data_IF_440501202410
#
_entry.id   IF_440501202410
#
_cell.length_a   1.000
_cell.length_b   1.000
_cell.length_c   1.000
_cell.angle_alpha   90.00
_cell.angle_beta   90.00
_cell.angle_gamma   90.00
#
_symmetry.space_group_name_H-M   'P 1'
#
loop_
_entity.id
_entity.type
_entity.pdbx_description
1 polymer ?
#
# COMPACT_ATOMS: atom_id res chain seq x y z
N UNK A 1 2.77 -10.64 -7.24
CA UNK A 1 1.94 -9.52 -6.04
C UNK A 1 1.09 -8.49 -6.94
N UNK A 2 1.88 -7.80 -7.60
CA UNK A 2 0.37 -7.30 -8.41
C UNK A 2 -0.49 -8.52 -9.35
N UNK A 3 0.09 -9.14 -9.77
CA UNK A 3 -0.40 -10.38 -9.92
C UNK A 3 -1.60 -10.86 -8.81
N UNK A 4 -0.97 -11.10 -8.07
CA UNK A 4 -2.04 -11.46 -6.92
C UNK A 4 -2.97 -10.37 -6.58
N UNK A 5 -2.81 -9.11 -6.89
CA UNK A 5 -3.98 -8.03 -6.51
C UNK A 5 -4.94 -7.78 -7.96
N UNK A 6 -4.22 -8.93 -9.25
CA UNK A 6 -5.06 -8.34 -10.30
C UNK A 6 -5.94 -10.18 -10.62
N UNK A 7 -5.87 -10.53 -9.40
CA UNK A 7 -6.77 -11.67 -9.29
C UNK A 7 -8.04 -12.05 -9.67
N UNK A 8 -8.45 -10.89 -10.19
CA UNK A 8 -9.93 -10.55 -10.69
C UNK A 8 -10.29 -10.11 -12.00
N UNK A 9 -9.08 -9.94 -12.85
CA UNK A 9 -8.94 -9.18 -14.09
C UNK A 9 -7.64 -8.78 -14.52
N UNK A 10 -7.36 -8.78 -15.84
CA UNK A 10 -6.20 -8.24 -16.39
C UNK A 10 -5.86 -6.84 -16.52
N UNK A 11 -4.90 -6.64 -16.35
CA UNK A 11 -4.14 -5.60 -16.10
C UNK A 11 -4.55 -4.08 -16.85
N UNK A 12 -4.60 -3.45 -16.82
CA UNK A 12 -5.23 -1.80 -17.48
C UNK A 12 -4.43 -0.63 -17.22
N UNK A 13 -4.22 -0.32 -18.41
CA UNK A 13 -3.39 1.54 -17.77
C UNK A 13 -4.40 1.94 -17.30
N UNK A 14 -3.62 2.53 -16.22
CA UNK A 14 -4.28 3.79 -15.03
C UNK A 14 -4.47 2.86 -13.87
N UNK A 15 -4.06 1.43 -14.21
CA UNK A 15 -4.62 0.88 -12.63
C UNK A 15 -3.39 1.24 -11.79
N UNK A 16 -3.32 1.49 -10.11
CA UNK A 16 -2.78 1.45 -9.48
C UNK A 16 -2.92 0.96 -8.13
N UNK A 17 -1.75 0.09 -7.35
CA UNK A 17 -2.11 -0.52 -6.66
C UNK A 17 -1.40 -0.19 -5.20
N UNK A 18 -1.54 -0.58 -4.01
CA UNK A 18 -1.09 0.02 -2.89
C UNK A 18 -1.06 -1.44 -1.69
N UNK A 19 0.38 -1.33 -1.26
CA UNK A 19 0.13 -2.22 -0.15
C UNK A 19 1.36 -1.58 0.91
N UNK A 20 1.59 -2.63 1.94
CA UNK A 20 2.98 -2.83 2.91
C UNK A 20 2.81 -4.30 3.67
N UNK A 21 1.76 -5.22 3.13
CA UNK A 21 2.26 -6.66 3.84
C UNK A 21 3.62 -6.96 3.63
N UNK A 22 3.93 -7.09 4.52
CA UNK A 22 5.57 -8.16 4.61
C UNK A 22 5.34 -9.42 3.99
N UNK A 23 4.28 -10.07 4.20
CA UNK A 23 4.67 -11.69 3.53
C UNK A 23 4.11 -11.35 1.88
N UNK A 24 3.50 -10.69 1.57
CA UNK A 24 3.02 -10.20 0.42
C UNK A 24 4.10 -8.88 -0.88
N UNK A 25 5.07 -9.01 -0.15
CA UNK A 25 6.03 -8.52 -0.55
C UNK A 25 6.76 -6.73 -0.41
N UNK A 26 5.56 -6.31 0.84
CA UNK A 26 6.38 -5.51 1.65
C UNK A 26 7.44 -5.25 2.64
N UNK A 27 8.03 -4.45 2.77
CA UNK A 27 9.72 -4.55 3.51
C UNK A 27 9.45 -4.55 5.40
N UNK A 28 9.18 -3.26 5.69
CA UNK A 28 8.80 -3.14 6.70
C UNK A 28 7.44 -2.37 6.87
N UNK A 29 6.47 -2.43 7.50
CA UNK A 29 5.10 -2.46 7.71
C UNK A 29 4.61 -1.10 8.03
N UNK A 30 6.09 -0.28 8.09
CA UNK A 30 6.46 1.68 7.86
C UNK A 30 6.00 1.93 6.37
N UNK A 31 6.46 0.70 5.57
CA UNK A 31 6.44 0.79 4.40
C UNK A 31 5.54 1.09 3.45
N UNK A 32 5.12 1.90 2.95
CA UNK A 32 3.71 1.89 1.84
C UNK A 32 4.18 1.94 -0.09
N UNK A 33 3.72 1.06 -0.55
CA UNK A 33 4.30 1.03 -2.28
C UNK A 33 3.19 0.98 -2.98
N UNK A 34 3.15 2.03 -3.63
CA UNK A 34 2.35 2.38 -4.97
C UNK A 34 3.20 1.25 -5.88
N UNK A 35 2.26 0.75 -6.89
CA UNK A 35 2.49 0.65 -7.80
C UNK A 35 1.89 0.54 -9.01
N UNK A 36 2.07 0.85 -10.00
CA UNK A 36 1.44 1.05 -11.49
C UNK A 36 2.22 0.45 -12.91
N UNK A 37 1.34 -0.24 -13.37
CA UNK A 37 1.57 -1.10 -14.36
C UNK A 37 1.92 0.14 -15.48
N UNK A 38 3.19 0.15 -16.12
CA UNK A 38 3.00 1.20 -17.41
C UNK A 38 3.04 0.52 -19.16
N UNK A 39 2.11 0.85 -19.92
CA UNK A 39 1.86 0.26 -21.23
C UNK A 39 2.65 1.32 -22.09
N UNK A 40 2.81 0.11 -23.11
CA UNK A 40 3.57 0.55 -24.07
C UNK A 40 2.70 -0.36 -25.45
N UNK A 41 2.47 -0.17 -26.28
CA UNK A 41 2.25 -1.16 -27.71
C UNK A 41 1.14 -2.06 -27.43
N UNK A 42 0.17 -1.40 -26.17
CA UNK A 42 -0.54 -2.39 -25.29
C UNK A 42 -0.18 -3.87 -24.37
N UNK A 43 1.35 -3.59 -24.48
CA UNK A 43 1.54 -4.54 -23.32
C UNK A 43 2.01 -3.99 -22.30
N UNK A 44 2.46 -4.21 -20.94
CA UNK A 44 2.76 -4.02 -19.91
C UNK A 44 4.29 -3.86 -19.99
N UNK A 45 5.16 -2.68 -20.01
CA UNK A 45 6.55 -2.26 -20.31
C UNK A 45 7.34 -2.64 -19.43
N UNK A 46 6.62 -1.75 -18.21
CA UNK A 46 7.20 -1.79 -16.63
C UNK A 46 6.78 -1.46 -15.78
N UNK A 47 6.94 -1.78 -14.91
CA UNK A 47 6.41 -1.43 -13.58
C UNK A 47 6.64 0.06 -12.95
N UNK A 48 6.04 0.66 -12.64
CA UNK A 48 6.58 2.46 -11.98
C UNK A 48 6.32 1.82 -10.55
N UNK A 49 7.06 2.05 -9.60
CA UNK A 49 6.85 2.07 -7.98
C UNK A 49 7.54 3.01 -7.21
N UNK A 50 6.41 3.47 -6.00
CA UNK A 50 7.21 4.38 -5.43
C UNK A 50 6.87 3.68 -3.88
N UNK A 51 7.88 4.26 -3.17
CA UNK A 51 7.89 3.29 -1.90
C UNK A 51 7.91 4.59 -0.83
N UNK A 52 6.93 4.63 0.34
CA UNK A 52 6.69 5.68 1.25
C UNK A 52 7.47 5.28 2.48
N UNK A 53 8.04 5.39 3.20
CA UNK A 53 8.46 4.99 4.54
C UNK A 53 8.13 6.21 5.51
N UNK A 54 6.89 5.53 6.81
CA UNK A 54 5.92 6.70 7.31
C UNK A 54 7.30 6.68 8.79
N UNK A 55 8.30 7.03 8.42
CA UNK A 55 9.18 7.11 9.96
C UNK A 55 8.97 8.57 10.59
N UNK A 56 7.74 7.89 11.44
CA UNK A 56 7.57 8.59 12.96
C UNK A 56 7.72 7.91 14.11
N UNK A 57 8.10 8.52 14.98
CA UNK A 57 8.91 8.59 16.35
C UNK A 57 7.41 8.26 16.96
N UNK A 58 7.60 7.07 17.95
CA UNK A 58 7.08 6.74 19.34
C UNK A 58 5.60 7.10 19.67
N UNK A 59 4.52 6.78 18.41
CA UNK A 59 3.00 5.96 19.55
C UNK A 59 2.78 4.99 18.63
N UNK A 60 1.84 4.37 19.45
CA UNK A 60 1.32 2.84 20.04
C UNK A 60 1.26 2.32 18.63
N UNK A 61 0.44 3.27 17.46
CA UNK A 61 0.33 2.54 16.07
C UNK A 61 0.30 2.12 15.22
N UNK A 62 1.70 2.74 14.96
CA UNK A 62 2.96 2.66 13.92
C UNK A 62 4.55 2.70 14.68
N UNK A 63 4.51 1.57 15.34
CA UNK A 63 6.18 1.64 15.64
C UNK A 63 6.67 1.06 14.09
N UNK A 64 7.54 1.90 13.32
CA UNK A 64 8.63 0.93 12.70
C UNK A 64 9.23 -0.17 12.66
N UNK A 65 9.81 -0.38 14.28
CA UNK A 65 10.44 -1.49 15.00
C UNK A 65 9.89 -1.50 17.08
N UNK A 66 8.94 -2.56 16.99
CA UNK A 66 8.28 -3.05 18.05
C UNK A 66 9.30 -3.93 18.80
N UNK A 67 10.56 -3.11 19.60
CA UNK A 67 11.53 -4.08 20.02
C UNK A 67 10.68 -5.66 20.65
N UNK A 68 9.47 -5.45 21.78
CA UNK A 68 8.97 -6.61 22.18
C UNK A 68 7.25 -6.75 21.34
N UNK A 69 7.26 -6.25 20.13
CA UNK A 69 6.35 -7.71 19.21
C UNK A 69 6.42 -8.67 18.97
N UNK A 70 6.00 -9.54 19.33
CA UNK A 70 5.92 -11.20 19.03
C UNK A 70 5.62 -11.60 17.64
N UNK A 71 4.27 -10.68 17.25
CA UNK A 71 3.61 -10.74 15.90
C UNK A 71 3.40 -9.33 14.36
N UNK A 72 3.20 -9.56 13.61
CA UNK A 72 3.04 -8.14 12.88
C UNK A 72 2.35 -7.69 12.92
N UNK A 73 1.31 -8.20 13.17
CA UNK A 73 -0.25 -7.46 13.65
C UNK A 73 0.08 -6.63 15.05
N UNK A 74 1.06 -6.91 15.89
CA UNK A 74 1.37 -5.86 17.18
C UNK A 74 2.52 -4.67 16.89
N UNK A 75 2.81 -4.54 15.42
CA UNK A 75 3.42 -3.44 14.75
C UNK A 75 2.93 -2.38 13.90
N UNK A 76 1.78 -2.39 13.21
CA UNK A 76 0.87 -1.25 12.80
C UNK A 76 0.25 -2.54 12.00
N UNK A 77 -0.35 -2.01 11.00
CA UNK A 77 -1.86 -2.11 10.03
C UNK A 77 -0.72 -2.78 8.91
N UNK A 78 -1.63 -4.16 8.33
CA UNK A 78 -1.13 -4.70 7.27
C UNK A 78 -1.97 -4.71 6.58
N UNK A 79 -1.58 -3.91 5.11
CA UNK A 79 -2.54 -3.94 3.93
C UNK A 79 -2.04 -4.48 3.01
N UNK A 80 -3.13 -5.47 2.75
CA UNK A 80 -2.74 -6.42 0.98
C UNK A 80 -2.96 -5.80 0.20
N UNK A 81 -2.45 -6.78 -1.02
CA UNK A 81 -1.92 -6.22 -2.26
C UNK A 81 -3.69 -5.40 -2.73
N UNK A 82 -4.14 -4.44 -2.69
CA UNK A 82 -5.08 -3.52 -2.91
C UNK A 82 -5.13 -2.65 -4.40
N UNK A 83 -6.20 -2.61 -5.25
CA UNK A 83 -6.84 -1.46 -6.21
C UNK A 83 -6.86 -0.19 -5.70
N UNK A 84 -5.88 0.84 -5.53
CA UNK A 84 -6.83 2.49 -5.35
C UNK A 84 -7.06 3.11 -6.54
N UNK A 85 -6.78 2.56 -7.63
CA UNK A 85 -7.64 3.46 -9.00
C UNK A 85 -7.66 2.26 -10.35
N UNK A 86 -8.63 1.99 -10.58
CA UNK A 86 -9.16 0.94 -11.58
C UNK A 86 -9.45 1.81 -13.25
N UNK A 87 -8.58 1.60 -13.95
CA UNK A 87 -8.25 2.24 -15.63
C UNK A 87 -8.58 3.88 -15.32
N UNK A 88 -7.61 4.22 -14.23
CA UNK A 88 -7.89 5.70 -14.15
C UNK A 88 -8.64 6.11 -12.86
N UNK A 89 -9.59 5.60 -12.70
CA UNK A 89 -10.79 5.78 -11.91
C UNK A 89 -10.17 5.46 -10.22
N UNK A 90 -10.72 6.69 -9.30
CA UNK A 90 -10.28 6.33 -8.15
C UNK A 90 -11.40 5.43 -7.02
N UNK A 91 -10.91 4.43 -6.30
CA UNK A 91 -11.43 3.62 -5.58
C UNK A 91 -11.89 4.24 -3.98
N UNK A 92 -12.33 5.73 -3.90
CA UNK A 92 -13.12 6.66 -2.72
C UNK A 92 -12.75 5.74 -1.44
N UNK A 93 -13.46 4.37 -1.72
CA UNK A 93 -14.03 3.26 -0.61
C UNK A 93 -12.58 3.20 0.56
N UNK A 94 -11.48 2.54 -0.97
CA UNK A 94 -10.03 2.63 -0.04
C UNK A 94 -8.98 3.40 0.44
N UNK A 95 -9.90 4.72 0.24
CA UNK A 95 -8.90 5.72 0.63
C UNK A 95 -9.33 6.62 1.54
N UNK A 96 -10.42 6.40 1.92
CA UNK A 96 -11.33 6.69 2.87
C UNK A 96 -10.96 5.88 3.91
N UNK A 97 -10.67 4.21 3.98
CA UNK A 97 -10.39 3.44 4.82
C UNK A 97 -8.92 3.80 5.03
N UNK A 98 -8.21 4.11 4.19
CA UNK A 98 -6.54 4.61 4.65
C UNK A 98 -5.79 5.95 5.15
N UNK A 99 -7.68 6.60 4.93
CA UNK A 99 -7.43 8.16 5.55
C UNK A 99 -7.99 8.02 7.40
N UNK A 100 -9.25 7.12 6.99
CA UNK A 100 -9.75 7.17 8.85
C UNK A 100 -8.26 6.10 9.73
N UNK A 101 -7.68 5.37 8.77
CA UNK A 101 -6.56 4.77 9.64
C UNK A 101 -5.36 6.01 9.82
N UNK A 102 -4.89 6.82 8.84
CA UNK A 102 -4.36 7.86 8.71
C UNK A 102 -4.96 8.96 10.01
N UNK A 103 -5.79 9.08 10.12
CA UNK A 103 -7.01 10.42 11.10
C UNK A 103 -6.00 9.48 12.59
N UNK A 104 -6.11 8.61 12.82
CA UNK A 104 -5.40 8.25 13.91
C UNK A 104 -3.95 8.86 14.24
N UNK A 105 -3.17 9.20 13.61
CA UNK A 105 -2.16 10.54 13.61
C UNK A 105 -3.28 11.94 13.12
N UNK A 106 -3.43 12.84 14.49
CA UNK A 106 -3.90 13.74 14.48
C UNK A 106 -2.88 15.02 13.50
N UNK A 107 -3.76 16.31 13.10
CA UNK A 107 -3.38 16.74 12.09
C UNK A 107 -2.37 17.57 11.75
N UNK A 108 -1.19 17.35 10.93
CA UNK A 108 -0.06 18.39 10.77
C UNK A 108 -0.51 19.73 10.62
N UNK A 109 -1.05 20.41 11.52
CA UNK A 109 -1.34 21.66 11.69
C UNK A 109 -1.54 22.00 13.28
#
# INVERSE_FOLDING_TARGET
MIDKAAVDGDLADGDVYIFNDPYDGGTHLSDFKLVRPFFRDNNVFCYLAWVWSLARRRRQCTRQLQPGATESFQEGMLIPPGQTFSKGELHQDIIDILKAIHACLEPLW
#
